data_IF_256278466841
#
_entry.id   IF_256278466841
#
_cell.length_a   1.000
_cell.length_b   1.000
_cell.length_c   1.000
_cell.angle_alpha   90.00
_cell.angle_beta   90.00
_cell.angle_gamma   90.00
#
_symmetry.space_group_name_H-M   'P 1'
#
loop_
_entity.id
_entity.type
_entity.pdbx_description
1 polymer ?
#
# COMPACT_ATOMS: atom_id res chain seq x y z
N UNK A 1 -61.66 -5.65 22.36
CA UNK A 1 -60.84 -4.55 21.86
C UNK A 1 -61.07 -3.97 20.72
N UNK A 2 -61.79 -2.72 20.40
CA UNK A 2 -62.75 -2.46 19.60
C UNK A 2 -61.99 -1.75 18.29
N UNK A 3 -62.61 -2.44 17.58
CA UNK A 3 -62.02 -1.06 16.03
C UNK A 3 -62.43 -0.26 15.76
N UNK A 4 -61.55 0.61 16.00
CA UNK A 4 -61.73 2.19 15.79
C UNK A 4 -61.10 2.90 14.69
N UNK A 5 -60.95 2.18 13.43
CA UNK A 5 -60.06 2.84 12.02
C UNK A 5 -60.59 2.31 11.05
N UNK A 6 -61.96 2.77 10.68
CA UNK A 6 -62.55 2.95 9.29
C UNK A 6 -62.84 4.71 8.93
N UNK A 7 -62.70 5.57 9.91
CA UNK A 7 -63.18 6.90 9.28
C UNK A 7 -62.22 7.38 7.90
N UNK A 8 -63.04 6.71 6.93
CA UNK A 8 -62.82 7.52 6.00
C UNK A 8 -63.41 9.08 5.59
N UNK A 9 -62.31 9.45 5.20
CA UNK A 9 -62.47 11.03 5.38
C UNK A 9 -63.13 10.75 3.56
N UNK A 10 -64.31 11.19 3.65
CA UNK A 10 -65.17 11.86 2.50
C UNK A 10 -64.92 13.52 2.21
N UNK A 11 -63.84 13.51 1.47
CA UNK A 11 -63.84 15.13 0.78
C UNK A 11 -64.83 15.93 0.56
N UNK A 12 -65.53 16.14 1.32
CA UNK A 12 -66.17 17.43 0.66
C UNK A 12 -65.85 18.05 -0.62
N UNK A 13 -66.49 17.92 -1.81
CA UNK A 13 -66.55 18.42 -3.28
C UNK A 13 -65.25 20.04 -3.74
N UNK A 14 -64.48 20.26 -2.59
CA UNK A 14 -63.32 20.98 -3.09
C UNK A 14 -61.96 20.33 -3.71
N UNK A 15 -60.89 21.35 -3.78
CA UNK A 15 -59.94 20.58 -4.33
C UNK A 15 -58.98 20.28 -3.00
N UNK A 16 -58.55 18.95 -2.90
CA UNK A 16 -57.61 18.64 -1.80
C UNK A 16 -56.21 19.86 -1.68
N UNK A 17 -56.37 19.84 -0.29
CA UNK A 17 -55.24 20.87 -0.38
C UNK A 17 -53.83 20.09 0.29
N UNK A 18 -52.34 20.71 -0.10
CA UNK A 18 -51.57 20.00 0.68
C UNK A 18 -51.28 19.62 2.51
N UNK A 19 -52.74 20.23 2.94
CA UNK A 19 -52.63 20.05 4.07
C UNK A 19 -53.83 18.69 4.82
N UNK A 20 -54.18 18.31 3.49
CA UNK A 20 -55.39 17.40 3.55
C UNK A 20 -54.22 15.93 3.58
N UNK A 21 -53.35 15.91 3.15
CA UNK A 21 -52.04 15.08 2.72
C UNK A 21 -51.51 14.78 3.70
N UNK A 22 -51.07 16.33 4.53
CA UNK A 22 -50.23 15.75 5.46
C UNK A 22 -51.28 15.43 6.85
N UNK A 23 -52.39 15.51 6.80
CA UNK A 23 -53.18 14.48 7.96
C UNK A 23 -53.23 13.38 7.38
N UNK A 24 -52.81 12.82 6.80
CA UNK A 24 -52.79 11.57 6.53
C UNK A 24 -51.18 11.06 7.61
N UNK A 25 -49.90 11.77 7.45
CA UNK A 25 -49.01 12.08 8.11
C UNK A 25 -49.02 10.73 9.34
N UNK A 26 -48.78 9.76 9.89
CA UNK A 26 -48.53 9.26 11.23
C UNK A 26 -47.50 10.09 11.76
N UNK A 27 -47.87 10.50 13.15
CA UNK A 27 -47.09 10.90 14.27
C UNK A 27 -46.00 10.46 14.46
N UNK A 28 -45.79 8.75 13.98
CA UNK A 28 -44.61 8.08 14.78
C UNK A 28 -43.94 7.58 12.97
N UNK A 29 -42.76 7.50 13.07
CA UNK A 29 -42.45 6.64 12.57
C UNK A 29 -42.11 5.15 12.85
N UNK A 30 -42.62 4.43 12.07
CA UNK A 30 -42.00 2.66 12.71
C UNK A 30 -40.57 2.40 12.56
N UNK A 31 -40.09 2.17 13.44
CA UNK A 31 -38.27 1.47 13.15
C UNK A 31 -38.16 0.85 12.06
N UNK A 32 -37.61 0.99 10.71
CA UNK A 32 -37.21 0.63 9.37
C UNK A 32 -36.71 -1.30 9.46
N UNK A 33 -36.47 -1.26 10.33
CA UNK A 33 -35.66 -3.23 10.61
C UNK A 33 -37.32 -3.84 11.75
N UNK A 34 -37.87 -3.07 12.31
CA UNK A 34 -39.37 -3.85 12.10
C UNK A 34 -39.84 -4.38 11.43
N UNK A 35 -40.40 -5.69 11.71
CA UNK A 35 -41.36 -6.54 11.40
C UNK A 35 -42.45 -6.02 10.50
N UNK A 36 -43.13 -5.19 10.95
CA UNK A 36 -44.62 -4.33 11.48
C UNK A 36 -44.06 -3.41 9.53
N UNK A 37 -42.46 -2.76 9.50
CA UNK A 37 -42.61 -1.48 9.33
C UNK A 37 -42.96 -1.76 7.49
N UNK A 38 -43.28 -2.83 6.91
CA UNK A 38 -43.42 -3.32 5.53
C UNK A 38 -44.85 -2.80 5.18
N UNK A 39 -45.64 -3.97 7.09
CA UNK A 39 -47.41 -3.56 6.91
C UNK A 39 -47.59 -1.81 6.47
N UNK A 40 -47.31 -1.85 7.70
CA UNK A 40 -47.33 0.13 7.79
C UNK A 40 -47.13 0.99 6.61
N UNK A 41 -46.00 0.93 5.76
CA UNK A 41 -45.78 1.19 4.56
C UNK A 41 -46.87 1.25 3.66
N UNK A 42 -46.81 -0.06 3.16
CA UNK A 42 -47.99 -0.67 2.73
C UNK A 42 -49.26 0.30 2.92
N UNK A 43 -49.74 -0.03 4.17
CA UNK A 43 -50.94 0.70 4.02
C UNK A 43 -51.06 2.35 4.64
N UNK A 44 -50.12 2.55 4.78
CA UNK A 44 -49.91 4.46 4.26
C UNK A 44 -49.97 4.32 2.34
N UNK A 45 -49.37 3.98 2.09
CA UNK A 45 -49.31 4.27 0.66
C UNK A 45 -50.64 4.03 0.11
N UNK A 46 -51.63 2.77 0.62
CA UNK A 46 -52.86 2.55 0.05
C UNK A 46 -53.62 3.49 0.52
N UNK A 47 -54.33 4.29 1.62
CA UNK A 47 -54.66 5.22 2.29
C UNK A 47 -54.23 6.68 1.31
N UNK A 48 -53.05 6.62 0.88
CA UNK A 48 -52.55 8.04 0.16
C UNK A 48 -53.61 7.66 -1.49
N UNK A 49 -52.99 6.33 -1.39
CA UNK A 49 -53.87 5.81 -3.72
C UNK A 49 -55.49 5.57 -2.68
N UNK A 50 -55.51 5.83 -2.13
CA UNK A 50 -57.63 5.70 -1.72
C UNK A 50 -57.91 6.96 -1.49
N UNK A 51 -57.00 7.67 -1.04
CA UNK A 51 -57.48 9.13 -0.83
C UNK A 51 -57.56 10.51 -2.02
N UNK A 52 -56.32 10.06 -2.77
CA UNK A 52 -56.30 11.32 -3.91
C UNK A 52 -56.02 10.23 -5.15
N UNK A 53 -56.44 11.47 -6.04
CA UNK A 53 -55.98 11.15 -7.34
C UNK A 53 -54.30 11.25 -7.64
N UNK A 54 -53.98 10.41 -9.17
CA UNK A 54 -52.73 10.58 -9.71
C UNK A 54 -52.50 12.16 -10.01
N UNK A 55 -53.01 12.49 -10.23
CA UNK A 55 -53.01 13.69 -10.41
C UNK A 55 -52.57 15.42 -9.28
N UNK A 56 -53.64 15.17 -8.37
CA UNK A 56 -53.16 15.69 -7.32
C UNK A 56 -51.45 15.43 -6.32
N UNK A 57 -51.90 13.87 -6.80
CA UNK A 57 -50.37 13.74 -5.73
C UNK A 57 -49.37 14.24 -6.89
N UNK A 58 -49.34 14.31 -7.61
CA UNK A 58 -48.30 14.82 -8.65
C UNK A 58 -47.99 16.31 -8.30
N UNK A 59 -49.32 16.92 -8.40
CA UNK A 59 -49.72 18.73 -8.36
C UNK A 59 -48.43 18.25 -6.56
N UNK A 60 -48.84 18.00 -5.96
CA UNK A 60 -48.34 17.64 -4.44
C UNK A 60 -46.58 17.32 -4.37
N UNK A 61 -46.43 16.20 -5.27
CA UNK A 61 -44.99 16.28 -5.48
C UNK A 61 -43.80 17.38 -6.20
N UNK A 62 -45.01 18.55 -7.12
CA UNK A 62 -44.12 19.87 -7.45
C UNK A 62 -44.56 20.40 -6.19
N UNK A 63 -45.40 20.93 -5.45
CA UNK A 63 -45.59 21.66 -4.05
C UNK A 63 -44.45 21.39 -3.12
N UNK A 64 -43.66 20.08 -2.91
CA UNK A 64 -42.82 20.01 -2.11
C UNK A 64 -41.58 19.54 -3.27
N UNK A 65 -41.38 20.49 -4.37
CA UNK A 65 -40.17 20.27 -4.98
C UNK A 65 -39.45 19.29 -5.12
N UNK A 66 -40.26 18.40 -5.27
CA UNK A 66 -39.57 16.42 -5.26
C UNK A 66 -38.62 16.79 -6.56
N UNK A 67 -37.80 16.12 -6.69
CA UNK A 67 -36.52 16.15 -8.06
C UNK A 67 -37.61 15.57 -9.52
N UNK A 68 -37.00 15.49 -10.47
CA UNK A 68 -37.73 15.15 -11.73
C UNK A 68 -38.36 14.23 -11.98
N UNK A 69 -37.34 12.82 -11.45
CA UNK A 69 -37.70 11.55 -11.30
C UNK A 69 -39.41 11.58 -10.66
N UNK A 70 -39.54 12.16 -10.03
CA UNK A 70 -40.62 11.93 -9.16
C UNK A 70 -42.25 13.00 -9.72
N UNK A 71 -41.47 13.36 -10.16
CA UNK A 71 -43.20 14.92 -11.27
C UNK A 71 -42.90 14.14 -12.58
N UNK A 72 -42.59 13.20 -13.21
CA UNK A 72 -42.58 12.85 -14.21
C UNK A 72 -44.04 11.70 -14.79
N UNK A 73 -44.74 12.17 -16.08
CA UNK A 73 -46.11 12.30 -15.92
C UNK A 73 -46.97 10.96 -16.15
N UNK A 74 -45.54 10.15 -16.49
CA UNK A 74 -46.08 8.59 -16.86
C UNK A 74 -45.91 7.81 -15.88
N UNK A 75 -45.27 8.02 -14.12
CA UNK A 75 -45.50 7.38 -12.63
C UNK A 75 -46.97 6.87 -12.64
N UNK A 76 -46.90 5.75 -11.79
CA UNK A 76 -48.46 4.89 -11.40
C UNK A 76 -48.38 5.90 -10.00
N UNK A 77 -49.34 5.83 -9.93
CA UNK A 77 -49.86 6.61 -8.28
C UNK A 77 -49.28 6.13 -7.11
N UNK A 78 -48.90 4.75 -6.88
CA UNK A 78 -48.10 4.18 -5.74
C UNK A 78 -46.75 5.14 -5.78
N UNK A 79 -46.30 5.09 -7.34
CA UNK A 79 -44.83 5.87 -7.31
C UNK A 79 -44.90 7.34 -6.51
N UNK A 80 -45.87 8.25 -7.02
CA UNK A 80 -45.91 9.63 -6.24
C UNK A 80 -46.43 9.55 -4.58
N UNK A 81 -47.04 8.38 -4.29
CA UNK A 81 -47.19 8.59 -2.90
C UNK A 81 -45.83 8.12 -2.23
N UNK A 82 -45.82 6.72 -2.72
CA UNK A 82 -44.41 6.46 -2.42
C UNK A 82 -43.20 7.61 -2.54
N UNK A 83 -42.96 8.17 -3.32
CA UNK A 83 -41.61 9.37 -3.59
C UNK A 83 -42.07 10.73 -2.48
N UNK A 84 -43.41 10.76 -2.32
CA UNK A 84 -43.80 12.12 -1.39
C UNK A 84 -43.41 11.27 0.04
N UNK A 85 -43.90 9.69 0.76
CA UNK A 85 -43.67 9.73 1.44
C UNK A 85 -41.98 9.13 2.17
N UNK A 86 -41.12 8.77 1.08
CA UNK A 86 -40.23 8.73 1.19
C UNK A 86 -38.94 10.16 0.98
N UNK A 87 -39.18 11.21 0.34
CA UNK A 87 -38.67 12.31 0.15
C UNK A 87 -38.69 13.13 1.03
N UNK A 88 -40.17 13.26 1.61
CA UNK A 88 -40.57 14.36 2.07
C UNK A 88 -40.67 13.98 3.76
N UNK A 89 -41.36 12.90 3.84
CA UNK A 89 -41.64 12.21 5.26
C UNK A 89 -40.26 11.43 5.96
N UNK A 90 -38.85 11.47 4.95
CA UNK A 90 -38.15 10.89 5.31
C UNK A 90 -38.16 9.02 5.72
N UNK A 91 -39.50 8.59 5.12
CA UNK A 91 -39.42 6.89 5.17
C UNK A 91 -38.63 6.62 4.39
N UNK A 92 -37.77 5.57 4.22
CA UNK A 92 -36.80 4.67 3.75
C UNK A 92 -37.85 3.86 2.78
N UNK A 93 -37.39 3.70 1.65
CA UNK A 93 -38.62 2.61 0.71
C UNK A 93 -38.28 1.34 0.93
N UNK A 94 -39.06 0.74 0.84
CA UNK A 94 -38.75 -0.76 0.68
C UNK A 94 -37.76 -1.24 -0.44
N UNK A 95 -37.63 -0.61 -1.26
CA UNK A 95 -36.46 -0.92 -2.34
C UNK A 95 -34.97 -0.62 -1.57
N UNK A 96 -35.05 0.41 -1.01
CA UNK A 96 -33.49 1.17 -0.47
C UNK A 96 -33.45 0.22 1.04
N UNK A 97 -34.48 -0.35 1.45
CA UNK A 97 -34.26 -0.88 2.64
C UNK A 97 -33.93 -2.59 2.46
N UNK A 98 -34.49 -2.81 0.55
CA UNK A 98 -33.94 -4.02 0.65
C UNK A 98 -32.44 -4.23 0.22
N UNK A 99 -32.13 -3.36 -0.47
CA UNK A 99 -30.99 -3.25 -0.76
C UNK A 99 -30.02 -2.89 -0.09
N UNK A 100 -30.48 -2.02 0.96
CA UNK A 100 -29.35 -1.37 2.48
C UNK A 100 -28.87 -2.90 3.07
N UNK A 101 -30.08 -3.50 3.14
CA UNK A 101 -30.08 -5.42 3.82
C UNK A 101 -29.55 -6.28 3.29
N UNK A 102 -29.39 -6.52 1.63
CA UNK A 102 -28.65 -7.00 1.03
C UNK A 102 -27.14 -6.45 1.02
N UNK A 103 -26.99 -5.50 0.89
CA UNK A 103 -25.39 -5.01 1.00
C UNK A 103 -24.86 -5.28 2.31
N UNK A 104 -25.59 -5.61 3.10
CA UNK A 104 -25.39 -5.43 5.02
C UNK A 104 -25.19 -7.40 4.90
N UNK A 105 -25.88 -7.71 4.65
CA UNK A 105 -26.15 -9.37 4.82
C UNK A 105 -25.81 -10.49 4.18
N UNK A 106 -25.64 -10.03 2.40
CA UNK A 106 -24.88 -11.25 1.39
C UNK A 106 -23.64 -11.06 1.75
N UNK A 107 -22.95 -12.23 1.58
CA UNK A 107 -21.77 -12.69 1.57
C UNK A 107 -21.68 -12.56 -0.09
N UNK A 108 -20.64 -12.31 -0.77
CA UNK A 108 -20.05 -12.15 -1.96
C UNK A 108 -19.03 -12.52 -2.50
N UNK A 109 -18.01 -13.13 -3.29
CA UNK A 109 -17.10 -13.40 -3.28
C UNK A 109 -16.41 -12.43 -5.15
N UNK A 110 -15.69 -11.70 -4.84
CA UNK A 110 -15.30 -10.81 -5.57
C UNK A 110 -13.53 -11.11 -5.88
N UNK A 111 -13.30 -11.29 -7.17
CA UNK A 111 -11.92 -11.28 -7.75
C UNK A 111 -11.31 -9.65 -8.60
N UNK A 112 -10.29 -9.66 -8.00
CA UNK A 112 -9.00 -8.32 -8.12
C UNK A 112 -8.00 -9.24 -8.96
N UNK A 113 -7.82 -8.65 -10.29
CA UNK A 113 -6.59 -9.21 -11.16
C UNK A 113 -5.27 -8.04 -10.27
N UNK A 114 -4.28 -8.86 -10.06
CA UNK A 114 -2.90 -8.04 -9.91
C UNK A 114 -1.90 -8.73 -10.16
N UNK A 115 -1.23 -7.42 -10.77
CA UNK A 115 0.49 -7.76 -11.44
C UNK A 115 1.71 -8.52 -10.18
N UNK A 116 2.70 -9.09 -9.93
CA UNK A 116 3.16 -9.73 -9.50
C UNK A 116 3.57 -8.65 -8.40
N UNK A 117 4.62 -7.35 -8.97
CA UNK A 117 4.70 -6.24 -8.30
C UNK A 117 3.35 -5.28 -7.67
N UNK A 118 1.99 -5.32 -7.92
CA UNK A 118 1.31 -5.06 -7.01
C UNK A 118 0.46 -6.00 -5.73
N UNK A 119 0.83 -7.10 -6.08
CA UNK A 119 0.65 -8.46 -5.01
C UNK A 119 1.66 -8.07 -4.32
N UNK A 120 3.18 -8.03 -4.53
CA UNK A 120 4.45 -8.01 -3.54
C UNK A 120 3.75 -6.75 -2.26
N UNK A 121 3.62 -5.10 -3.03
CA UNK A 121 3.47 -4.35 -2.47
C UNK A 121 1.88 -4.34 -1.58
N UNK A 122 1.15 -4.97 -2.27
CA UNK A 122 -0.15 -5.18 -1.23
C UNK A 122 -0.58 -6.25 -0.05
N UNK A 123 0.23 -7.22 -0.49
CA UNK A 123 1.10 -7.85 1.12
C UNK A 123 1.67 -7.40 1.47
N UNK A 124 2.60 -6.52 1.60
CA UNK A 124 3.41 -6.53 2.87
C UNK A 124 4.58 -7.04 3.06
N UNK A 125 5.19 -6.45 3.94
CA UNK A 125 6.50 -7.19 4.28
C UNK A 125 5.59 -8.92 5.15
N UNK A 126 6.12 -9.73 4.64
CA UNK A 126 5.63 -11.22 5.63
C UNK A 126 4.59 -11.33 5.04
N UNK A 127 3.59 -10.91 4.26
CA UNK A 127 2.06 -10.90 4.13
C UNK A 127 1.71 -10.36 5.61
N UNK A 128 1.98 -9.55 6.42
CA UNK A 128 1.22 -8.51 7.06
C UNK A 128 0.12 -7.67 6.80
N UNK A 129 0.84 -6.86 6.03
CA UNK A 129 -0.71 -6.39 5.08
C UNK A 129 -1.80 -6.50 4.83
N UNK A 130 -1.59 -7.55 4.46
CA UNK A 130 -2.33 -8.11 3.77
C UNK A 130 -3.55 -8.80 5.00
N UNK A 131 -3.04 -9.72 5.66
CA UNK A 131 -3.40 -9.82 6.90
C UNK A 131 -4.19 -8.91 8.12
N UNK A 132 -3.79 -7.72 8.37
CA UNK A 132 -4.30 -7.00 8.96
C UNK A 132 -5.38 -6.30 7.55
N UNK A 133 -5.51 -5.73 6.80
CA UNK A 133 -6.77 -5.49 5.48
C UNK A 133 -7.70 -6.75 5.39
N UNK A 134 -7.87 -8.30 5.85
CA UNK A 134 -8.67 -9.15 6.16
C UNK A 134 -9.21 -8.77 7.53
N UNK A 135 -7.97 -8.71 8.19
CA UNK A 135 -8.67 -8.60 9.72
C UNK A 135 -9.56 -6.76 9.83
N UNK A 136 -9.25 -6.40 8.94
CA UNK A 136 -9.93 -4.88 9.08
C UNK A 136 -11.38 -4.66 8.64
N UNK A 137 -11.43 -5.22 7.68
CA UNK A 137 -12.39 -5.13 6.98
C UNK A 137 -13.13 -6.81 7.20
N UNK A 138 -13.15 -7.51 8.03
CA UNK A 138 -13.35 -8.86 8.29
C UNK A 138 -13.94 -9.27 7.03
N UNK A 139 -12.81 -9.74 6.05
CA UNK A 139 -12.90 -10.66 5.09
C UNK A 139 -12.04 -11.72 4.65
N UNK A 140 -12.27 -12.96 4.06
CA UNK A 140 -11.94 -13.60 3.68
C UNK A 140 -10.97 -13.83 2.39
N UNK A 141 -9.45 -13.59 2.20
CA UNK A 141 -9.03 -13.13 1.28
C UNK A 141 -7.73 -14.64 0.95
N UNK A 142 -7.99 -14.61 -0.14
CA UNK A 142 -7.36 -16.14 -1.10
C UNK A 142 -6.47 -15.23 -2.08
N UNK A 143 -5.36 -16.54 -2.81
CA UNK A 143 -4.62 -16.03 -3.95
C UNK A 143 -5.39 -16.87 -4.64
N UNK A 144 -5.21 -16.64 -6.34
CA UNK A 144 -5.58 -17.41 -7.25
C UNK A 144 -4.44 -17.02 -7.76
N UNK A 145 -3.77 -18.17 -8.75
CA UNK A 145 -2.73 -17.76 -9.75
C UNK A 145 -3.36 -17.89 -10.94
N UNK A 146 -4.28 -18.33 -11.38
CA UNK A 146 -4.37 -18.55 -12.96
C UNK A 146 -5.98 -17.71 -13.27
N UNK A 147 -5.86 -16.30 -13.63
CA UNK A 147 -4.79 -15.71 -13.54
C UNK A 147 -4.76 -14.90 -11.99
N UNK A 148 -3.71 -14.25 -12.17
CA UNK A 148 -3.04 -13.52 -11.01
C UNK A 148 -3.94 -12.72 -10.32
N UNK A 149 -4.42 -13.05 -8.99
CA UNK A 149 -5.48 -12.30 -8.54
C UNK A 149 -6.39 -12.81 -7.08
N UNK A 150 -6.64 -11.34 -6.36
CA UNK A 150 -6.48 -11.38 -4.81
C UNK A 150 -8.21 -11.68 -5.09
N UNK A 151 -8.92 -13.25 -4.14
CA UNK A 151 -10.09 -13.64 -4.24
C UNK A 151 -10.24 -13.20 -2.70
N UNK A 152 -11.41 -12.22 -3.09
CA UNK A 152 -11.86 -11.81 -1.92
C UNK A 152 -13.72 -11.98 -1.42
N UNK A 153 -13.46 -12.52 0.05
CA UNK A 153 -15.12 -12.94 -0.08
C UNK A 153 -15.91 -12.43 1.61
N UNK A 154 -16.68 -12.22 1.13
CA UNK A 154 -17.40 -11.19 2.88
C UNK A 154 -18.62 -10.40 2.21
N UNK A 155 -18.70 -9.83 3.22
CA UNK A 155 -20.07 -8.76 2.63
C UNK A 155 -20.21 -7.60 1.74
N UNK A 156 -21.11 -7.55 1.03
CA UNK A 156 -20.85 -6.74 -0.40
C UNK A 156 -20.11 -5.31 0.51
N UNK A 157 -20.23 -4.31 1.31
CA UNK A 157 -20.10 -3.26 1.72
C UNK A 157 -18.55 -3.42 2.21
N UNK A 158 -18.13 -4.30 2.32
CA UNK A 158 -16.66 -4.74 3.29
C UNK A 158 -15.80 -4.64 1.95
N UNK A 159 -16.28 -6.06 1.00
CA UNK A 159 -15.60 -5.82 0.05
C UNK A 159 -15.41 -4.64 -0.88
N UNK A 160 -16.11 -3.46 -0.97
CA UNK A 160 -16.08 -2.09 -1.84
C UNK A 160 -15.00 -1.54 -0.78
N UNK A 161 -15.11 -1.75 0.66
CA UNK A 161 -13.70 -0.92 1.22
C UNK A 161 -12.34 -1.75 0.84
N UNK A 162 -12.50 -2.74 0.35
CA UNK A 162 -10.99 -3.15 0.32
C UNK A 162 -11.11 -3.11 -1.15
N UNK A 163 -11.96 -3.15 -1.89
CA UNK A 163 -11.79 -2.64 -3.46
C UNK A 163 -11.07 -1.05 -3.59
N UNK A 164 -11.64 -0.12 -2.80
CA UNK A 164 -11.18 1.21 -2.74
C UNK A 164 -9.48 1.01 -2.45
N UNK A 165 -9.45 0.52 -1.33
CA UNK A 165 -8.18 0.36 -0.87
C UNK A 165 -7.10 -0.71 -1.85
N UNK A 166 -7.59 -1.26 -2.46
CA UNK A 166 -6.35 -1.88 -3.64
C UNK A 166 -6.04 -1.37 -4.22
N UNK A 167 -7.27 -0.18 -5.12
CA UNK A 167 -6.92 0.90 -6.00
C UNK A 167 -6.18 1.54 -5.53
N UNK A 168 -6.22 1.92 -4.26
CA UNK A 168 -5.49 3.30 -3.37
C UNK A 168 -4.36 2.74 -3.29
N UNK A 169 -3.81 1.32 -3.26
CA UNK A 169 -2.49 0.89 -3.47
C UNK A 169 -1.70 0.82 -4.80
N UNK A 170 -2.51 0.66 -5.70
CA UNK A 170 -2.17 0.41 -7.14
C UNK A 170 -1.56 1.86 -7.56
N UNK A 171 -2.65 2.75 -7.60
CA UNK A 171 -2.38 4.49 -7.77
C UNK A 171 -1.42 4.55 -7.07
N UNK A 172 -0.68 4.30 -5.89
CA UNK A 172 0.51 4.60 -5.15
C UNK A 172 1.62 4.68 -5.67
N UNK A 173 1.63 2.87 -6.38
CA UNK A 173 2.78 2.71 -6.50
C UNK A 173 3.79 3.09 -7.77
N UNK A 174 4.77 3.91 -7.21
CA UNK A 174 6.46 4.54 -8.29
C UNK A 174 6.72 3.35 -9.15
N UNK A 175 7.42 3.48 -10.17
CA UNK A 175 8.13 2.88 -10.82
C UNK A 175 9.12 3.63 -11.96
N UNK A 176 10.62 2.83 -10.97
CA UNK A 176 11.93 3.34 -11.70
C UNK A 176 12.09 2.13 -12.60
N UNK A 177 13.07 2.59 -13.72
CA UNK A 177 13.96 1.61 -14.46
C UNK A 177 15.13 1.80 -13.95
N UNK A 178 16.74 1.21 -13.65
CA UNK A 178 17.74 1.53 -13.10
C UNK A 178 18.92 0.34 -14.11
N UNK A 179 19.61 1.09 -15.09
CA UNK A 179 21.05 0.28 -15.27
C UNK A 179 21.22 0.32 -14.75
N UNK A 180 21.62 -1.16 -14.78
CA UNK A 180 23.29 -1.39 -14.05
C UNK A 180 24.50 -1.29 -14.61
N UNK A 181 25.66 -1.33 -13.70
CA UNK A 181 27.02 -1.25 -14.21
C UNK A 181 27.01 -2.07 -15.30
N UNK A 182 26.96 -3.76 -14.58
CA UNK A 182 26.87 -5.33 -15.48
C UNK A 182 25.67 -4.98 -16.33
N UNK A 183 26.26 -5.81 -17.22
CA UNK A 183 25.50 -6.46 -17.74
C UNK A 183 24.26 -7.46 -17.75
N UNK A 184 24.32 -8.20 -16.55
CA UNK A 184 24.35 -9.83 -16.31
C UNK A 184 23.10 -9.11 -15.13
N UNK A 185 22.13 -10.20 -15.42
CA UNK A 185 21.18 -10.10 -14.41
C UNK A 185 21.81 -10.22 -12.69
N UNK A 186 21.20 -9.56 -12.02
CA UNK A 186 21.37 -9.81 -10.67
C UNK A 186 20.56 -11.65 -10.29
N UNK A 187 21.28 -11.98 -9.38
CA UNK A 187 21.08 -13.31 -8.95
C UNK A 187 19.36 -13.33 -8.45
N UNK A 188 18.64 -13.68 -8.92
CA UNK A 188 17.16 -14.01 -8.12
C UNK A 188 17.37 -13.79 -6.85
N UNK A 189 17.80 -14.90 -5.74
CA UNK A 189 17.91 -14.52 -4.91
C UNK A 189 18.00 -13.55 -4.20
N UNK A 190 19.53 -12.64 -4.65
CA UNK A 190 19.53 -11.37 -4.10
C UNK A 190 18.57 -10.58 -4.53
N UNK A 191 17.80 -10.39 -5.35
CA UNK A 191 16.68 -9.59 -5.69
C UNK A 191 15.70 -9.92 -4.92
N UNK A 192 15.08 -11.19 -4.58
CA UNK A 192 14.14 -11.50 -3.56
C UNK A 192 14.65 -10.79 -2.26
N UNK A 193 15.82 -10.63 -1.50
CA UNK A 193 16.19 -10.32 -0.14
C UNK A 193 16.13 -9.31 0.02
N UNK A 194 16.71 -8.35 -1.09
CA UNK A 194 16.78 -7.04 -1.49
C UNK A 194 15.05 -6.28 -1.50
N UNK A 195 14.53 -7.32 -2.29
CA UNK A 195 12.44 -6.51 -2.24
C UNK A 195 12.71 -6.85 -0.66
N UNK A 196 12.64 -7.90 -0.37
CA UNK A 196 11.96 -8.26 1.53
C UNK A 196 12.82 -7.19 2.18
N UNK A 197 13.71 -6.88 1.98
CA UNK A 197 15.06 -5.81 3.17
C UNK A 197 14.37 -4.43 2.97
N UNK A 198 14.01 -3.99 1.72
CA UNK A 198 13.49 -3.06 1.38
C UNK A 198 12.00 -2.30 1.89
N UNK A 199 11.72 -3.33 1.47
CA UNK A 199 9.75 -3.07 1.07
C UNK A 199 9.80 -2.66 -0.23
N UNK A 200 10.13 -2.91 -1.50
CA UNK A 200 10.18 -2.49 -2.49
C UNK A 200 10.32 -4.26 -3.95
N UNK A 201 9.00 -4.09 -4.44
CA UNK A 201 9.48 -5.05 -5.62
C UNK A 201 11.00 -4.82 -6.73
N UNK A 202 11.66 -5.69 -7.18
CA UNK A 202 12.59 -5.34 -8.26
C UNK A 202 12.22 -7.19 -8.83
N UNK A 203 12.67 -6.71 -9.98
CA UNK A 203 12.94 -7.69 -11.23
C UNK A 203 13.87 -7.45 -12.20
N UNK A 204 14.53 -8.51 -13.09
CA UNK A 204 15.27 -7.76 -13.81
C UNK A 204 14.78 -7.91 -15.34
N UNK A 205 15.13 -6.44 -15.47
CA UNK A 205 14.71 -6.56 -17.23
C UNK A 205 15.82 -7.03 -18.08
N UNK A 206 15.46 -6.80 -19.38
CA UNK A 206 16.60 -6.53 -20.44
C UNK A 206 17.81 -6.20 -20.20
N UNK A 207 18.90 -6.46 -20.99
CA UNK A 207 19.89 -5.51 -21.13
C UNK A 207 20.59 -5.08 -19.69
N UNK A 208 20.67 -5.77 -18.82
CA UNK A 208 21.20 -5.71 -17.36
C UNK A 208 20.39 -4.03 -16.90
N UNK A 209 19.14 -3.79 -16.91
CA UNK A 209 18.29 -2.87 -16.31
C UNK A 209 17.41 -3.56 -15.64
N UNK A 210 17.24 -3.09 -13.53
CA UNK A 210 16.47 -3.80 -13.34
C UNK A 210 15.07 -2.60 -13.43
N UNK A 211 14.08 -3.29 -13.11
CA UNK A 211 12.74 -2.48 -12.85
C UNK A 211 12.45 -2.58 -11.40
N UNK A 212 11.92 -1.29 -10.74
CA UNK A 212 11.85 -1.21 -9.18
C UNK A 212 10.57 -0.92 -8.66
N UNK A 213 9.88 -1.16 -8.38
CA UNK A 213 8.31 -0.84 -7.92
C UNK A 213 8.72 -0.53 -6.27
N UNK A 214 8.09 0.57 -6.07
CA UNK A 214 8.22 0.76 -4.71
C UNK A 214 6.87 2.01 -4.43
N UNK A 215 6.27 1.54 -2.92
CA UNK A 215 4.89 2.80 -2.77
C UNK A 215 5.81 4.08 -1.94
N UNK A 216 6.98 4.24 -1.76
CA UNK A 216 7.37 5.31 -1.09
C UNK A 216 9.09 5.59 -1.24
N UNK A 217 9.35 6.67 -1.94
CA UNK A 217 10.25 6.91 -2.83
C UNK A 217 11.96 6.78 -1.55
N UNK A 218 11.75 7.00 -0.26
CA UNK A 218 12.38 6.15 0.71
C UNK A 218 13.34 4.64 0.23
N UNK A 219 12.21 4.01 0.03
CA UNK A 219 12.12 2.22 -0.42
C UNK A 219 12.93 2.22 -1.71
N UNK A 220 12.51 3.24 -2.89
CA UNK A 220 12.62 3.05 -4.28
C UNK A 220 14.12 3.31 -4.17
N UNK A 221 14.75 4.79 -3.55
CA UNK A 221 16.24 4.77 -3.55
C UNK A 221 16.93 3.85 -2.39
N UNK A 222 16.46 3.05 -1.83
CA UNK A 222 17.21 2.09 -0.90
C UNK A 222 17.26 0.93 -1.67
N UNK A 223 16.66 0.35 -2.67
CA UNK A 223 16.23 -0.79 -3.71
C UNK A 223 17.35 -0.11 -4.46
N UNK A 224 17.22 0.89 -5.45
CA UNK A 224 18.18 1.25 -6.47
C UNK A 224 19.42 1.47 -5.97
N UNK A 225 19.95 1.69 -4.61
CA UNK A 225 21.26 1.85 -4.00
C UNK A 225 22.05 0.40 -3.74
N UNK A 226 20.53 -0.60 -3.20
CA UNK A 226 21.18 -2.35 -3.22
C UNK A 226 21.56 -2.87 -4.08
N UNK A 227 20.42 -2.58 -5.43
CA UNK A 227 20.82 -3.44 -6.62
C UNK A 227 22.14 -2.71 -7.64
N UNK A 228 22.49 -1.35 -7.49
CA UNK A 228 23.53 -0.95 -8.16
C UNK A 228 24.46 -1.54 -7.13
N UNK A 229 25.09 -1.56 -6.31
CA UNK A 229 26.00 -2.27 -4.87
C UNK A 229 26.12 -3.64 -5.94
N UNK A 230 24.88 -4.48 -5.74
CA UNK A 230 25.03 -5.89 -5.60
C UNK A 230 25.70 -6.43 -7.13
N UNK A 231 25.27 -5.13 -8.01
CA UNK A 231 25.88 -5.37 -9.77
C UNK A 231 27.22 -4.77 -9.99
N UNK A 232 27.64 -4.10 -8.79
CA UNK A 232 29.13 -3.74 -9.01
C UNK A 232 30.31 -4.77 -8.15
N UNK A 233 29.43 -5.45 -6.95
CA UNK A 233 30.19 -6.79 -6.46
C UNK A 233 30.29 -8.00 -7.77
N UNK A 234 29.29 -8.08 -7.97
CA UNK A 234 29.41 -9.19 -8.96
C UNK A 234 30.85 -9.12 -10.22
N UNK A 235 30.29 -7.48 -10.91
CA UNK A 235 31.34 -6.96 -11.67
C UNK A 235 33.18 -7.12 -11.53
N UNK A 236 33.03 -6.58 -10.22
CA UNK A 236 34.52 -6.94 -9.47
C UNK A 236 34.87 -7.68 -8.33
N UNK A 237 34.49 -8.88 -8.84
CA UNK A 237 35.07 -10.04 -8.40
C UNK A 237 36.55 -10.64 -8.94
N UNK A 238 36.97 -9.48 -9.71
CA UNK A 238 38.35 -9.24 -9.46
C UNK A 238 39.21 -8.80 -8.36
N UNK A 239 39.16 -9.68 -7.55
CA UNK A 239 39.43 -9.41 -6.21
C UNK A 239 40.54 -8.21 -6.13
N UNK A 240 40.12 -7.08 -6.02
CA UNK A 240 40.58 -5.52 -5.34
C UNK A 240 40.99 -5.86 -4.52
N UNK A 241 42.16 -6.19 -3.86
CA UNK A 241 42.59 -5.79 -2.52
C UNK A 241 43.03 -4.13 -2.57
N UNK A 242 41.86 -3.52 -2.05
CA UNK A 242 41.94 -2.13 -1.60
C UNK A 242 42.68 -2.41 -0.14
N UNK A 243 44.19 -1.58 -0.20
CA UNK A 243 44.97 -1.34 0.74
C UNK A 243 45.30 0.41 0.91
N UNK A 244 44.67 0.81 2.24
CA UNK A 244 44.48 2.72 2.16
C UNK A 244 45.72 3.17 3.06
N UNK A 245 46.93 3.58 2.28
CA UNK A 245 47.76 3.97 2.55
C UNK A 245 47.80 5.86 3.42
N UNK A 246 48.05 6.00 4.66
CA UNK A 246 48.13 6.99 4.62
C UNK A 246 48.92 8.18 4.20
N UNK A 247 48.32 9.82 4.26
CA UNK A 247 49.00 10.20 3.59
C UNK A 247 49.95 11.13 4.48
N UNK A 248 51.54 10.91 4.72
CA UNK A 248 52.49 11.97 5.50
C UNK A 248 53.90 11.33 6.20
N UNK A 249 53.83 9.80 5.70
CA UNK A 249 54.98 9.52 5.85
C UNK A 249 55.94 9.49 4.53
N UNK A 250 56.59 10.69 4.26
CA UNK A 250 58.00 10.83 3.51
C UNK A 250 58.67 9.79 4.20
N UNK A 251 59.25 9.03 3.16
CA UNK A 251 60.36 8.18 3.46
C UNK A 251 61.57 8.75 4.35
N UNK A 252 61.58 8.88 5.72
CA UNK A 252 62.85 9.01 6.75
C UNK A 252 63.87 8.72 6.14
N UNK A 253 64.68 8.71 5.06
CA UNK A 253 65.67 8.30 4.57
C UNK A 253 66.95 8.43 5.51
N UNK A 254 66.53 8.33 6.98
CA UNK A 254 67.55 8.53 7.68
C UNK A 254 67.51 8.20 9.20
N UNK A 255 66.98 6.33 9.24
CA UNK A 255 67.09 6.26 11.08
C UNK A 255 66.98 4.78 10.87
N UNK A 256 68.26 4.10 10.20
CA UNK A 256 68.93 2.67 10.04
C UNK A 256 68.66 2.14 11.22
N UNK A 257 67.92 2.66 12.78
CA UNK A 257 67.72 1.86 14.10
C UNK A 257 66.20 1.59 14.09
N UNK A 258 65.34 1.89 13.52
CA UNK A 258 63.71 1.51 13.34
C UNK A 258 63.91 0.46 12.37
N UNK A 259 63.23 -0.79 13.18
CA UNK A 259 63.03 -2.03 12.10
C UNK A 259 61.96 -1.65 10.87
N UNK A 260 62.53 -2.00 9.57
CA UNK A 260 61.46 -1.89 8.88
C UNK A 260 59.53 -1.79 9.28
N UNK A 261 59.44 -0.44 8.48
CA UNK A 261 57.93 -0.41 8.60
C UNK A 261 56.64 -2.17 7.77
N UNK A 262 56.94 -2.66 9.05
CA UNK A 262 56.13 -3.67 8.45
C UNK A 262 54.94 -4.13 9.30
N UNK A 263 53.86 -4.16 8.04
CA UNK A 263 52.87 -3.87 8.36
C UNK A 263 51.74 -5.41 8.12
N UNK A 264 50.59 -5.34 8.95
CA UNK A 264 50.32 -6.74 8.35
C UNK A 264 48.46 -6.68 8.31
N UNK A 265 48.13 -7.13 7.02
CA UNK A 265 46.47 -7.41 6.91
C UNK A 265 45.65 -7.88 7.73
N UNK A 266 45.29 -7.49 8.31
CA UNK A 266 43.90 -7.96 9.56
C UNK A 266 42.46 -8.29 8.47
N UNK A 267 42.14 -9.48 8.51
CA UNK A 267 40.79 -9.61 7.68
C UNK A 267 40.01 -8.73 9.10
N UNK A 268 39.36 -7.26 8.27
CA UNK A 268 37.98 -6.57 9.11
C UNK A 268 36.60 -7.79 8.12
N UNK A 269 36.65 -8.77 9.22
CA UNK A 269 35.47 -9.43 8.90
C UNK A 269 34.65 -8.88 9.61
N UNK A 270 33.46 -8.27 8.79
CA UNK A 270 32.49 -7.58 9.23
C UNK A 270 31.54 -9.19 10.31
N UNK A 271 31.37 -9.54 11.31
CA UNK A 271 31.49 -10.31 11.99
C UNK A 271 29.84 -11.06 11.40
N UNK A 272 29.06 -10.72 10.83
CA UNK A 272 27.73 -10.89 10.23
C UNK A 272 27.77 -10.58 8.91
N UNK A 273 28.19 -11.46 8.34
CA UNK A 273 27.25 -11.26 6.45
C UNK A 273 26.27 -10.48 6.65
N UNK A 274 26.85 -9.11 5.85
CA UNK A 274 25.01 -8.00 5.76
C UNK A 274 24.30 -8.56 4.73
N UNK A 275 22.96 -8.52 5.35
CA UNK A 275 22.13 -9.82 4.99
C UNK A 275 21.51 -9.33 3.44
N UNK A 276 22.44 -8.95 2.74
CA UNK A 276 22.22 -8.47 1.26
C UNK A 276 23.54 -8.69 0.48
N UNK A 277 24.51 -9.24 0.88
CA UNK A 277 25.73 -9.98 0.42
C UNK A 277 25.84 -10.84 0.43
N UNK A 278 26.70 -11.79 -0.76
CA UNK A 278 26.65 -13.14 -0.83
C UNK A 278 27.95 -13.72 -0.35
N UNK A 279 29.16 -12.64 -0.09
CA UNK A 279 30.74 -12.69 0.90
C UNK A 279 30.65 -12.01 1.79
N UNK A 280 31.57 -12.24 2.75
CA UNK A 280 32.30 -11.69 3.59
C UNK A 280 33.71 -11.62 3.27
N UNK A 281 34.19 -12.30 2.39
CA UNK A 281 35.42 -12.32 1.80
C UNK A 281 36.41 -11.11 1.38
N UNK A 282 37.35 -10.65 1.77
CA UNK A 282 38.07 -9.71 1.12
C UNK A 282 38.38 -8.81 1.45
N UNK A 283 37.79 -8.36 2.80
CA UNK A 283 38.07 -7.12 3.26
C UNK A 283 38.78 -7.06 4.42
N UNK A 284 39.72 -6.59 4.12
CA UNK A 284 41.09 -6.24 5.16
C UNK A 284 41.78 -4.87 5.84
N UNK A 285 41.78 -4.67 6.99
CA UNK A 285 42.07 -3.60 7.42
C UNK A 285 44.29 -3.64 7.44
N UNK A 286 44.21 -2.40 6.95
CA UNK A 286 45.85 -2.57 7.33
C UNK A 286 46.33 -1.83 8.55
N UNK A 287 46.67 -2.55 9.33
CA UNK A 287 47.52 -2.05 10.54
C UNK A 287 49.47 -2.10 10.46
N UNK A 288 49.87 -1.05 11.39
CA UNK A 288 51.78 -1.16 11.62
C UNK A 288 51.67 -2.00 12.82
N UNK A 289 52.19 -3.33 12.52
CA UNK A 289 52.97 -4.02 13.62
C UNK A 289 53.42 -3.34 15.42
N UNK A 290 53.88 -2.43 14.70
CA UNK A 290 54.67 -1.26 16.11
C UNK A 290 53.42 -0.95 17.00
N UNK A 291 52.33 -0.49 16.19
CA UNK A 291 51.06 0.18 17.22
C UNK A 291 50.26 -0.87 18.44
N UNK A 292 51.51 -2.16 17.51
CA UNK A 292 50.64 -3.80 18.51
C UNK A 292 51.14 -3.42 20.14
N UNK A 293 52.56 -2.90 20.38
CA UNK A 293 53.15 -2.86 21.42
C UNK A 293 52.62 -1.41 22.24
N UNK A 294 51.86 -0.58 21.92
CA UNK A 294 51.71 0.71 22.28
C UNK A 294 50.32 0.72 23.31
N UNK A 295 50.36 0.74 24.14
CA UNK A 295 49.35 0.63 25.28
C UNK A 295 47.79 1.46 25.07
N UNK A 296 48.70 2.51 23.90
CA UNK A 296 47.13 2.91 23.67
C UNK A 296 46.88 2.69 22.33
N UNK A 297 45.96 1.91 22.23
CA UNK A 297 45.07 1.10 20.76
C UNK A 297 44.40 1.80 20.40
N UNK A 298 44.42 3.03 20.43
CA UNK A 298 43.46 4.24 19.69
C UNK A 298 44.39 4.80 18.32
N UNK A 299 43.65 4.95 16.89
CA UNK A 299 44.24 5.43 16.18
C UNK A 299 44.49 7.09 15.96
N UNK A 300 45.70 7.75 16.58
CA UNK A 300 45.34 9.00 16.48
C UNK A 300 44.91 9.90 14.79
N UNK A 301 43.45 9.97 15.29
CA UNK A 301 42.79 9.89 13.84
C UNK A 301 43.60 11.87 13.35
N UNK A 302 43.99 12.31 14.31
CA UNK A 302 44.43 13.78 14.18
C UNK A 302 45.56 13.69 13.02
N UNK A 303 46.45 12.98 13.41
CA UNK A 303 47.93 12.79 13.01
C UNK A 303 47.59 12.39 11.27
N UNK A 304 46.96 10.87 11.44
CA UNK A 304 47.14 10.17 10.48
C UNK A 304 45.68 10.29 9.49
N UNK A 305 45.10 11.64 10.18
CA UNK A 305 43.83 11.41 8.84
C UNK A 305 42.53 10.45 8.97
N UNK A 306 43.23 9.72 9.54
CA UNK A 306 42.27 8.41 9.44
C UNK A 306 41.49 7.82 8.38
N UNK A 307 40.53 7.32 7.82
CA UNK A 307 39.68 6.47 6.94
C UNK A 307 38.68 7.43 6.36
N UNK A 308 38.67 8.14 7.53
CA UNK A 308 37.37 9.15 7.53
C UNK A 308 37.65 10.50 7.05
N UNK A 309 38.58 10.83 7.64
CA UNK A 309 38.61 12.35 6.54
C UNK A 309 39.65 12.57 5.50
N UNK A 310 40.11 11.10 4.66
CA UNK A 310 40.08 10.73 2.70
C UNK A 310 41.57 11.27 3.15
N UNK A 311 42.39 11.31 4.19
CA UNK A 311 43.95 11.98 3.80
C UNK A 311 45.04 10.40 3.28
N UNK A 312 44.66 10.13 2.65
CA UNK A 312 45.16 8.96 2.07
C UNK A 312 45.24 8.15 0.35
N UNK A 313 46.11 7.63 -0.09
CA UNK A 313 46.28 6.90 -1.12
C UNK A 313 45.42 5.59 -1.16
N UNK A 314 44.83 5.12 -1.92
CA UNK A 314 43.64 3.87 -2.25
C UNK A 314 44.84 3.09 -2.98
N UNK A 315 45.63 1.99 -2.54
CA UNK A 315 46.21 0.67 -3.72
C UNK A 315 45.23 -0.07 -4.06
N UNK A 316 45.77 -0.52 -5.37
CA UNK A 316 45.18 -1.58 -6.09
C UNK A 316 45.80 -2.33 -6.32
N UNK A 317 45.54 -3.74 -6.38
CA UNK A 317 46.59 -4.65 -7.01
C UNK A 317 47.54 -4.86 -7.42
N UNK A 318 47.00 -3.73 -8.86
CA UNK A 318 48.16 -3.62 -9.68
C UNK A 318 49.83 -2.95 -9.57
N UNK A 319 49.23 -2.25 -8.46
CA UNK A 319 50.55 -1.01 -7.57
C UNK A 319 51.47 -2.08 -6.79
N UNK A 320 50.05 -3.24 -5.96
CA UNK A 320 51.09 -3.86 -5.44
C UNK A 320 51.85 -5.04 -5.56
N UNK A 321 52.07 -5.08 -6.76
CA UNK A 321 52.77 -6.16 -7.54
C UNK A 321 54.21 -5.22 -8.65
N UNK A 322 53.75 -4.12 -8.39
CA UNK A 322 54.87 -3.15 -8.84
C UNK A 322 56.24 -3.10 -7.92
N UNK A 323 55.56 -3.07 -6.72
CA UNK A 323 56.50 -2.86 -5.31
C UNK A 323 57.70 -3.67 -5.22
N UNK A 324 57.05 -5.04 -5.44
CA UNK A 324 57.66 -6.52 -5.47
C UNK A 324 58.98 -6.46 -6.04
N UNK A 325 59.47 -5.80 -7.30
CA UNK A 325 60.21 -6.01 -8.11
C UNK A 325 61.87 -5.03 -8.17
N UNK A 326 61.33 -3.91 -7.15
CA UNK A 326 62.04 -2.97 -6.44
C UNK A 326 62.76 -3.33 -5.27
N UNK A 327 62.69 -4.26 -4.70
CA UNK A 327 63.48 -4.67 -3.77
C UNK A 327 64.40 -6.16 -3.91
N UNK A 328 65.51 -5.77 -4.70
CA UNK A 328 66.35 -6.83 -5.04
C UNK A 328 67.66 -6.09 -4.85
#
# INVERSE_FOLDING_TARGET
MESEAEKYIRFDHGKPLLSDLERLRPSSQPNPHSRDYVQRYKSLIDAMCHSFTSRQLREFAREYKLGAKFIASKLTKDRYAGGIVSQQWGWPSLQELAHKTRMETEVITRSFAVDPSQLFLIMGKDGGALLKLSQTHRVHISLTHKPLALRVEGVRSRINDVAETITSVKDSIIEEKVKLPSKEPLNPELLERISRTVGAFIENTAEGQVRICAREPFSLAGARRLALRAASDDSDRVNQIFAYRPSGHAEHEGNILLPPNRYFLYPFINSRPLPWSTGTDGVFRWRRVIDFLEVNQGENIAETGGLAAGRGGVLTATEFSVMRWHST
#
